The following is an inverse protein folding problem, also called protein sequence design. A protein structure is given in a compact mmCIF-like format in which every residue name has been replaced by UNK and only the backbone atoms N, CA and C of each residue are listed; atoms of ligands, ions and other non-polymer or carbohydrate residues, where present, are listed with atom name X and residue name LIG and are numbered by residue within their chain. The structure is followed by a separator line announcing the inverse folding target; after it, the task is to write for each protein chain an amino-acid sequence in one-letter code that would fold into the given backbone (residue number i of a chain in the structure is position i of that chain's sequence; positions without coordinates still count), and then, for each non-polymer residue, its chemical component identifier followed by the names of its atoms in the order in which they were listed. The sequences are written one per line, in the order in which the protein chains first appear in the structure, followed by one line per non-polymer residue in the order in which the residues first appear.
data_IF_100794848930
#
_entry.id   IF_100794848930
#
_cell.length_a   1.000
_cell.length_b   1.000
_cell.length_c   1.000
_cell.angle_alpha   90.00
_cell.angle_beta   90.00
_cell.angle_gamma   90.00
#
_symmetry.space_group_name_H-M   'P 1'
#
loop_
_entity.id
_entity.type
_entity.pdbx_description
1 polymer ?
#
# COMPACT_ATOMS: atom_id res chain seq x y z
N UNK A 1 -7.68 -12.90 26.43
CA UNK A 1 -7.30 -12.56 24.87
C UNK A 1 -7.85 -11.31 24.90
N UNK A 2 -6.95 -10.36 24.56
CA UNK A 2 -7.08 -8.84 23.93
C UNK A 2 -8.06 -9.42 23.15
N UNK A 3 -9.08 -8.20 23.40
CA UNK A 3 -10.15 -7.75 22.11
C UNK A 3 -9.58 -6.64 21.70
N UNK A 4 -8.95 -6.69 20.62
CA UNK A 4 -8.60 -5.68 19.56
C UNK A 4 -9.71 -5.07 18.36
N UNK A 5 -9.89 -3.97 18.46
CA UNK A 5 -10.28 -3.85 16.81
C UNK A 5 -9.81 -3.83 15.78
N UNK A 6 -10.39 -4.46 14.59
CA UNK A 6 -9.50 -4.61 13.55
C UNK A 6 -8.25 -3.37 13.05
N UNK A 7 -8.29 -2.57 13.76
CA UNK A 7 -7.70 -1.29 13.32
C UNK A 7 -6.40 -0.94 14.24
N UNK A 8 -7.07 -1.44 15.46
CA UNK A 8 -5.81 -1.65 16.45
C UNK A 8 -5.03 -2.63 15.61
N UNK A 9 -5.12 -3.65 15.29
CA UNK A 9 -4.45 -5.28 14.83
C UNK A 9 -3.33 -4.42 13.75
N UNK A 10 -3.98 -3.92 12.96
CA UNK A 10 -3.46 -3.24 11.81
C UNK A 10 -2.24 -2.12 11.78
N UNK A 11 -2.58 -1.25 13.30
CA UNK A 11 -1.65 -0.40 13.75
C UNK A 11 -0.77 -1.17 14.36
N UNK A 12 -0.51 -2.56 15.47
CA UNK A 12 0.28 -3.42 15.77
C UNK A 12 0.84 -3.84 14.98
N UNK A 13 0.24 -4.41 13.89
CA UNK A 13 1.05 -5.19 12.63
C UNK A 13 2.36 -4.08 11.76
N UNK A 14 1.76 -2.70 11.92
CA UNK A 14 2.80 -1.68 10.95
C UNK A 14 3.84 -1.20 12.24
N UNK A 15 3.71 -1.44 13.19
CA UNK A 15 5.11 -1.44 14.07
C UNK A 15 5.76 -2.15 13.98
N UNK A 16 4.86 -3.45 13.82
CA UNK A 16 6.42 -5.02 14.20
C UNK A 16 7.01 -4.98 12.79
N UNK A 17 6.56 -4.38 11.74
CA UNK A 17 6.87 -4.25 9.96
C UNK A 17 8.13 -3.28 10.31
N UNK A 18 8.03 -2.34 10.82
CA UNK A 18 9.21 -0.99 10.60
C UNK A 18 10.04 -1.49 11.58
N UNK A 19 10.15 -2.99 12.84
CA UNK A 19 11.12 -3.07 13.03
C UNK A 19 12.32 -3.73 12.24
N UNK A 20 11.67 -4.42 10.84
CA UNK A 20 12.33 -5.37 10.43
C UNK A 20 13.58 -4.61 9.82
N UNK A 21 14.83 -4.98 9.54
CA UNK A 21 15.71 -4.71 9.24
C UNK A 21 15.87 -4.41 7.89
N UNK A 22 14.91 -5.26 7.06
CA UNK A 22 14.54 -5.19 5.54
C UNK A 22 13.33 -4.68 5.47
N UNK A 23 12.46 -3.90 4.47
CA UNK A 23 11.42 -3.56 4.08
C UNK A 23 10.65 -4.42 3.53
N UNK A 24 9.67 -4.98 4.17
CA UNK A 24 8.76 -6.00 2.96
C UNK A 24 8.25 -5.41 1.88
N UNK A 25 8.58 -6.68 0.83
CA UNK A 25 7.73 -6.33 -0.29
C UNK A 25 6.08 -6.24 -0.33
N UNK A 26 5.52 -5.02 -0.55
CA UNK A 26 4.47 -4.56 -0.74
C UNK A 26 3.69 -4.28 -2.35
N UNK A 27 2.83 -4.95 -3.38
CA UNK A 27 2.69 -5.26 -4.63
C UNK A 27 1.11 -4.75 -4.42
N UNK A 28 0.99 -3.33 -4.76
CA UNK A 28 0.04 -2.37 -4.81
C UNK A 28 -0.67 -2.28 -6.52
N UNK A 29 -2.24 -2.91 -6.36
CA UNK A 29 -2.97 -2.36 -7.42
C UNK A 29 -3.48 -0.76 -7.58
N UNK A 30 -3.23 -0.24 -8.34
CA UNK A 30 -3.44 1.29 -8.83
C UNK A 30 -4.06 1.54 -10.22
N UNK A 31 -5.56 2.22 -9.50
CA UNK A 31 -6.21 2.65 -10.65
C UNK A 31 -5.82 4.18 -11.33
N UNK A 32 -5.78 4.46 -10.62
CA UNK A 32 -4.79 5.99 -11.16
C UNK A 32 -3.69 6.40 -10.37
N UNK A 33 -2.91 7.79 -10.45
CA UNK A 33 -1.82 7.98 -9.75
C UNK A 33 -2.61 8.61 -8.11
N UNK A 34 -3.63 9.31 -8.38
CA UNK A 34 -4.16 10.90 -7.51
C UNK A 34 -4.88 9.77 -6.30
N UNK A 35 -5.40 8.51 -6.56
CA UNK A 35 -6.37 7.59 -5.55
C UNK A 35 -5.43 7.24 -4.53
N UNK A 36 -3.90 7.11 -5.03
CA UNK A 36 -3.18 6.39 -4.06
C UNK A 36 -1.81 7.16 -3.73
N UNK A 37 -2.21 8.59 -3.64
CA UNK A 37 -0.81 9.56 -3.34
C UNK A 37 -1.04 9.04 -1.66
N UNK A 38 -1.74 9.69 -0.95
CA UNK A 38 -1.47 9.70 0.29
C UNK A 38 -1.69 7.82 1.18
N UNK A 39 -2.11 7.03 1.09
CA UNK A 39 -1.76 5.88 1.20
C UNK A 39 -0.10 5.49 0.51
N UNK A 40 0.33 5.51 -0.12
CA UNK A 40 1.92 5.25 -0.95
C UNK A 40 2.56 5.89 0.01
N UNK A 41 2.57 7.48 0.47
CA UNK A 41 3.20 8.15 1.06
C UNK A 41 3.38 7.59 2.86
N UNK A 42 2.23 7.35 2.99
CA UNK A 42 2.48 6.57 4.81
C UNK A 42 3.19 5.47 4.17
N UNK A 43 2.85 4.35 3.65
CA UNK A 43 3.42 2.99 3.17
C UNK A 43 4.80 3.03 3.06
N UNK A 44 5.39 4.03 2.22
CA UNK A 44 6.62 4.23 1.29
C UNK A 44 7.78 3.56 2.63
N UNK A 45 7.37 4.21 3.58
CA UNK A 45 8.33 4.12 4.55
C UNK A 45 8.52 2.72 5.60
N UNK A 46 7.64 2.07 5.48
CA UNK A 46 7.23 0.48 5.76
C UNK A 46 7.59 -0.59 4.75
N UNK A 47 7.50 0.18 3.73
CA UNK A 47 7.43 -1.15 2.47
C UNK A 47 8.18 -0.87 1.47
N UNK A 48 8.80 -2.05 0.70
CA UNK A 48 9.24 -1.96 -0.74
C UNK A 48 8.18 -2.16 -1.70
N UNK A 49 7.91 -1.24 -2.05
CA UNK A 49 6.72 -0.73 -2.69
C UNK A 49 6.28 -1.52 -4.27
N UNK A 50 6.16 -1.98 -5.29
CA UNK A 50 5.94 -2.47 -6.48
C UNK A 50 4.45 -1.91 -7.13
N UNK A 51 4.27 -0.97 -7.77
CA UNK A 51 2.98 -0.38 -7.89
C UNK A 51 2.76 -1.39 -9.57
N UNK A 52 1.45 -1.83 -9.83
CA UNK A 52 0.67 -2.25 -10.61
C UNK A 52 -0.32 -1.60 -11.11
N UNK A 53 -0.12 -0.46 -12.33
CA UNK A 53 -1.00 0.42 -12.99
C UNK A 53 -2.03 -0.19 -14.12
N UNK A 54 -3.46 -0.32 -13.50
CA UNK A 54 -4.02 -0.77 -14.21
C UNK A 54 -5.65 -0.45 -13.97
N UNK A 55 -5.79 0.77 -14.49
CA UNK A 55 -7.29 0.96 -15.42
C UNK A 55 -8.19 0.22 -16.51
N UNK A 56 -9.01 -0.33 -16.11
CA UNK A 56 -9.88 -0.62 -17.09
C UNK A 56 -10.61 0.39 -17.72
N UNK A 57 -10.48 1.58 -17.65
CA UNK A 57 -11.36 3.13 -18.21
C UNK A 57 -10.52 3.28 -18.76
N UNK A 58 -9.53 3.37 -18.89
CA UNK A 58 -8.34 4.61 -19.92
C UNK A 58 -8.99 3.69 -21.68
N UNK A 59 -9.40 4.97 -21.85
CA UNK A 59 -9.50 4.98 -23.60
C UNK A 59 -9.15 6.37 -23.95
N UNK A 60 -8.41 6.60 -25.03
CA UNK A 60 -8.03 5.69 -25.95
C UNK A 60 -6.80 4.79 -26.01
N UNK A 61 -6.72 3.75 -26.38
CA UNK A 61 -5.83 2.57 -25.69
C UNK A 61 -4.11 2.99 -26.32
N UNK A 62 -3.72 4.32 -26.57
CA UNK A 62 -2.93 4.80 -26.36
C UNK A 62 -2.31 5.79 -25.40
N UNK A 63 -3.13 5.76 -24.37
CA UNK A 63 -2.75 6.24 -22.54
C UNK A 63 -2.62 5.85 -21.73
N UNK A 64 -2.15 3.97 -22.47
CA UNK A 64 -1.53 2.77 -21.45
C UNK A 64 -0.12 3.07 -21.79
#
# INVERSE_FOLDING_TARGET
MRKLTDYQWEIEKIEELKQLENKPKLLMQSCCAVCNSWPLEYLYSIFDITIYYNNSNIYPRSEY
#
